data_IF_761915426745
#
_entry.id   IF_761915426745
#
_cell.length_a   1.000
_cell.length_b   1.000
_cell.length_c   1.000
_cell.angle_alpha   90.00
_cell.angle_beta   90.00
_cell.angle_gamma   90.00
#
_symmetry.space_group_name_H-M   'P 1'
#
loop_
_entity.id
_entity.type
_entity.pdbx_description
1 polymer ?
#
# COMPACT_ATOMS: atom_id res chain seq x y z
N UNK A 1 19.42 47.82 -4.12
CA UNK A 1 19.20 46.18 -3.84
C UNK A 1 19.78 45.67 -2.38
N UNK A 2 21.06 45.89 -2.47
CA UNK A 2 21.74 45.00 -1.03
C UNK A 2 21.08 45.89 0.13
N UNK A 3 20.11 46.58 0.46
CA UNK A 3 19.90 47.86 1.67
C UNK A 3 18.62 47.02 1.97
N UNK A 4 17.89 46.96 0.96
CA UNK A 4 16.44 46.24 1.01
C UNK A 4 16.27 45.26 1.25
N UNK A 5 16.95 44.08 1.30
CA UNK A 5 17.26 42.46 1.58
C UNK A 5 17.54 42.65 3.23
N UNK A 6 18.35 43.40 3.53
CA UNK A 6 19.30 43.75 4.75
C UNK A 6 17.39 43.87 5.85
N UNK A 7 17.03 44.82 5.38
CA UNK A 7 15.52 45.56 6.01
C UNK A 7 14.40 44.41 6.46
N UNK A 8 14.34 43.39 4.99
CA UNK A 8 13.47 42.61 5.15
C UNK A 8 13.77 41.78 5.62
N UNK A 9 15.39 40.51 6.11
CA UNK A 9 15.51 39.80 6.49
C UNK A 9 15.72 40.25 8.20
N UNK A 10 15.81 41.23 8.75
CA UNK A 10 15.55 41.71 10.61
C UNK A 10 14.03 41.90 10.32
N UNK A 11 13.57 42.35 9.77
CA UNK A 11 11.69 41.81 10.09
C UNK A 11 11.30 40.71 10.35
N UNK A 12 11.82 40.11 9.26
CA UNK A 12 11.45 38.54 9.61
C UNK A 12 11.73 38.05 11.04
N UNK A 13 12.85 38.18 11.47
CA UNK A 13 13.19 37.68 12.73
C UNK A 13 12.36 38.14 13.56
N UNK A 14 12.10 39.32 13.94
CA UNK A 14 11.10 40.29 14.92
C UNK A 14 10.02 39.56 14.92
N UNK A 15 9.05 39.04 13.92
CA UNK A 15 8.41 38.63 14.17
C UNK A 15 7.31 37.12 14.26
N UNK A 16 9.04 36.31 14.24
CA UNK A 16 9.12 34.97 14.80
C UNK A 16 9.30 34.91 16.34
N UNK A 17 9.76 35.98 16.70
CA UNK A 17 9.91 35.92 18.14
C UNK A 17 8.79 36.84 18.98
N UNK A 18 7.98 36.97 17.91
CA UNK A 18 6.91 37.76 18.97
C UNK A 18 5.69 36.90 18.86
N UNK A 19 5.35 35.89 17.86
CA UNK A 19 4.31 34.55 17.85
C UNK A 19 4.69 33.58 19.11
N UNK A 20 6.00 33.67 19.49
CA UNK A 20 6.04 32.48 20.73
C UNK A 20 5.87 32.89 22.04
N UNK A 21 5.14 33.97 22.02
CA UNK A 21 4.96 34.47 23.72
C UNK A 21 3.37 34.66 23.95
N UNK A 22 2.70 34.44 23.18
CA UNK A 22 0.99 34.24 23.82
C UNK A 22 0.82 32.57 23.67
N UNK A 23 1.35 31.96 23.78
CA UNK A 23 0.75 30.35 24.27
C UNK A 23 1.07 30.10 25.59
N UNK A 24 0.71 30.48 26.58
CA UNK A 24 0.81 30.29 27.99
C UNK A 24 -0.83 31.46 28.49
N UNK A 25 -1.87 30.66 28.37
CA UNK A 25 -3.26 30.99 28.98
C UNK A 25 -4.53 29.32 28.53
N UNK A 26 -3.99 28.58 29.72
CA UNK A 26 -5.23 27.69 29.85
C UNK A 26 -6.37 27.93 28.69
N UNK A 27 -6.81 26.91 27.79
CA UNK A 27 -7.70 25.91 27.26
C UNK A 27 -7.33 24.75 27.68
N UNK A 28 -7.94 24.15 28.63
CA UNK A 28 -8.29 22.22 28.05
C UNK A 28 -8.43 22.30 26.59
N UNK A 29 -7.11 21.89 25.93
CA UNK A 29 -7.47 20.65 24.63
C UNK A 29 -7.39 19.67 25.44
N UNK A 30 -8.84 19.28 24.74
CA UNK A 30 -9.08 18.06 24.77
C UNK A 30 -8.44 17.24 23.85
N UNK A 31 -7.16 16.52 24.74
CA UNK A 31 -6.30 15.53 24.11
C UNK A 31 -7.09 14.65 23.30
N UNK A 32 -7.44 14.71 21.76
CA UNK A 32 -7.52 14.29 20.75
C UNK A 32 -6.75 12.48 20.74
N UNK A 33 -7.85 11.68 21.54
CA UNK A 33 -7.38 10.11 21.80
C UNK A 33 -6.38 9.82 20.42
N UNK A 34 -5.34 9.78 20.02
CA UNK A 34 -4.78 9.10 18.90
C UNK A 34 -4.78 7.86 18.92
N UNK A 35 -5.13 7.39 18.53
CA UNK A 35 -5.47 5.73 18.34
C UNK A 35 -4.35 5.18 18.89
N UNK A 36 -4.61 4.43 20.05
CA UNK A 36 -3.09 3.50 20.11
C UNK A 36 -2.57 2.75 19.02
N UNK A 37 -1.61 3.29 18.22
CA UNK A 37 -1.07 2.12 17.48
C UNK A 37 -1.14 0.55 18.21
N UNK A 38 -2.16 -0.06 17.40
CA UNK A 38 -2.04 -1.65 17.81
C UNK A 38 -0.54 -2.14 17.46
N UNK A 39 0.49 -2.00 18.93
CA UNK A 39 2.07 -2.27 18.50
C UNK A 39 2.37 -3.69 18.48
N UNK A 40 0.92 -4.53 18.29
CA UNK A 40 0.99 -6.57 18.35
C UNK A 40 1.17 -6.58 16.74
N UNK A 41 1.52 -5.38 15.91
CA UNK A 41 1.77 -5.82 14.43
C UNK A 41 3.58 -5.54 14.16
N UNK A 42 3.88 -5.51 15.13
CA UNK A 42 5.40 -4.84 15.04
C UNK A 42 6.09 -4.24 14.02
N UNK A 43 7.18 -3.83 13.64
CA UNK A 43 7.64 -2.87 13.18
C UNK A 43 7.69 -3.63 11.68
N UNK A 44 7.28 -2.96 10.27
CA UNK A 44 6.97 -3.41 9.08
C UNK A 44 7.27 -2.24 7.96
N UNK A 45 7.27 -2.47 6.98
CA UNK A 45 7.69 -1.71 5.98
C UNK A 45 6.60 -2.24 4.67
N UNK A 46 6.01 -1.09 4.08
CA UNK A 46 5.00 -1.36 2.95
C UNK A 46 5.75 -1.30 1.54
N UNK A 47 5.64 -2.28 0.97
CA UNK A 47 6.88 -2.55 -0.70
C UNK A 47 5.61 -2.85 -1.68
N UNK A 48 5.59 -1.30 -2.71
CA UNK A 48 4.61 -1.78 -3.91
C UNK A 48 5.68 -2.32 -5.03
N UNK A 49 5.51 -3.45 -5.21
CA UNK A 49 6.12 -4.16 -6.61
C UNK A 49 5.15 -3.78 -7.56
N UNK A 50 5.36 -3.09 -8.86
CA UNK A 50 4.36 -2.66 -9.86
C UNK A 50 4.89 -4.12 -11.08
N UNK A 51 4.05 -4.28 -11.47
CA UNK A 51 4.35 -5.87 -12.37
C UNK A 51 3.50 -5.89 -13.20
N UNK A 52 3.34 -7.23 -14.02
CA UNK A 52 2.36 -7.98 -15.11
C UNK A 52 0.87 -8.59 -14.13
N UNK A 53 0.90 -8.77 -12.74
CA UNK A 53 0.23 -9.78 -12.38
C UNK A 53 0.77 -10.66 -11.11
N UNK A 54 -0.34 -11.02 -9.82
CA UNK A 54 0.73 -11.51 -9.00
C UNK A 54 -0.28 -13.26 -8.85
N UNK A 55 -0.17 -14.35 -8.55
CA UNK A 55 -0.47 -15.57 -8.10
C UNK A 55 -0.55 -15.33 -6.53
N UNK A 56 -1.65 -15.13 -6.08
CA UNK A 56 -1.97 -14.91 -4.73
C UNK A 56 -2.14 -15.99 -4.15
N UNK A 57 -2.05 -17.34 -4.52
CA UNK A 57 -2.29 -18.46 -4.23
C UNK A 57 -0.48 -19.07 -3.67
N UNK A 58 0.09 -18.90 -4.18
CA UNK A 58 1.25 -19.02 -4.15
C UNK A 58 1.44 -19.22 -2.84
N UNK A 59 2.29 -19.84 -2.04
CA UNK A 59 2.34 -20.69 -0.53
C UNK A 59 3.74 -19.73 0.13
N UNK A 60 4.33 -19.09 -0.44
CA UNK A 60 5.26 -17.99 -0.36
C UNK A 60 4.64 -16.93 0.38
N UNK A 61 3.16 -16.56 -0.24
CA UNK A 61 2.56 -15.40 0.62
C UNK A 61 1.67 -15.79 1.16
N UNK A 62 1.54 -17.21 1.77
CA UNK A 62 0.85 -17.44 2.53
C UNK A 62 0.66 -16.52 4.20
N UNK A 63 -0.58 -16.38 4.70
CA UNK A 63 -0.60 -15.38 5.92
C UNK A 63 -1.68 -16.11 6.70
N UNK A 64 -1.09 -16.14 8.00
CA UNK A 64 -2.12 -17.43 8.86
C UNK A 64 -3.14 -15.78 9.71
N UNK A 65 -2.02 -14.67 9.75
CA UNK A 65 -2.80 -13.34 10.86
C UNK A 65 -3.44 -12.39 10.07
N UNK A 66 -4.59 -11.95 10.31
CA UNK A 66 -4.49 -10.80 9.85
C UNK A 66 -4.25 -9.64 9.91
N UNK A 67 -4.37 -8.89 8.87
CA UNK A 67 -4.01 -7.48 8.98
C UNK A 67 -4.62 -6.68 9.68
N UNK A 68 -4.10 -5.28 10.68
CA UNK A 68 -4.85 -4.95 11.55
C UNK A 68 -5.55 -3.60 10.57
N UNK A 69 -6.84 -3.47 11.03
CA UNK A 69 -7.89 -2.50 10.37
C UNK A 69 -7.05 -1.28 10.20
N UNK A 70 -6.31 -0.49 11.39
CA UNK A 70 -6.05 0.34 11.20
C UNK A 70 -5.09 0.57 9.68
N UNK A 71 -4.40 -0.51 9.19
CA UNK A 71 -3.38 -0.78 7.70
C UNK A 71 -4.49 -0.98 6.93
N UNK A 72 -5.23 -1.15 6.71
CA UNK A 72 -6.15 -1.58 5.82
C UNK A 72 -7.05 -0.29 5.22
N UNK A 73 -7.08 0.52 6.25
CA UNK A 73 -8.14 1.64 6.31
C UNK A 73 -6.98 2.74 5.77
N UNK A 74 -6.02 2.49 6.03
CA UNK A 74 -4.73 3.67 5.85
C UNK A 74 -4.40 3.36 4.10
N UNK A 75 -4.38 2.07 3.84
CA UNK A 75 -4.07 1.85 2.40
C UNK A 75 -4.93 1.75 1.58
N UNK A 76 -6.04 1.91 1.93
CA UNK A 76 -7.92 2.35 1.62
C UNK A 76 -8.57 1.16 0.66
N UNK A 77 -8.01 0.14 1.31
CA UNK A 77 -8.72 -1.39 1.17
C UNK A 77 -10.11 -1.45 0.98
N UNK A 78 -10.75 -1.17 0.12
CA UNK A 78 -12.22 -1.17 -0.06
C UNK A 78 -12.81 -2.61 -0.09
N UNK A 79 -12.13 -3.64 -0.46
CA UNK A 79 -12.49 -4.97 -1.13
C UNK A 79 -11.71 -6.39 0.27
N UNK A 80 -12.03 -6.82 0.66
CA UNK A 80 -11.97 -7.75 1.12
C UNK A 80 -12.16 -9.60 0.33
N UNK A 81 -10.94 -10.36 0.11
CA UNK A 81 -11.07 -11.23 -0.32
C UNK A 81 -10.44 -12.77 0.07
N UNK A 82 -11.72 -13.51 0.83
CA UNK A 82 -10.79 -14.36 1.88
C UNK A 82 -10.51 -15.76 0.18
N UNK A 83 -9.02 -16.01 0.13
CA UNK A 83 -8.59 -17.13 -0.77
C UNK A 83 -8.75 -18.53 -0.05
N UNK A 84 -9.18 -19.27 -1.16
CA UNK A 84 -8.86 -20.91 -0.90
C UNK A 84 -7.64 -21.54 -0.86
N UNK A 85 -7.89 -21.80 0.35
CA UNK A 85 -6.26 -22.30 0.87
C UNK A 85 -5.74 -23.88 0.40
N UNK A 86 -6.97 -24.51 -0.02
CA UNK A 86 -6.26 -26.07 -0.74
C UNK A 86 -6.89 -26.23 -2.52
N UNK A 87 -5.66 -27.19 -2.90
CA UNK A 87 -6.57 -27.61 -4.18
C UNK A 87 -5.22 -26.91 -5.15
N UNK A 88 -5.62 -27.22 -6.77
CA UNK A 88 -4.68 -26.36 -7.28
C UNK A 88 -4.70 -25.38 -7.79
N UNK A 89 -4.63 -24.50 -8.67
CA UNK A 89 -4.59 -23.40 -8.87
C UNK A 89 -6.18 -23.01 -9.67
N UNK A 90 -6.22 -23.87 -10.08
CA UNK A 90 -7.81 -23.72 -11.00
C UNK A 90 -9.25 -23.54 -10.04
N UNK A 91 -8.70 -24.92 -9.19
CA UNK A 91 -9.66 -25.31 -8.12
C UNK A 91 -9.71 -24.38 -6.86
N UNK A 92 -8.75 -23.61 -7.10
CA UNK A 92 -8.86 -22.39 -6.35
C UNK A 92 -9.52 -21.03 -6.88
N UNK A 93 -9.11 -20.75 -7.58
CA UNK A 93 -9.73 -19.73 -8.52
C UNK A 93 -10.93 -19.70 -8.87
N UNK A 94 -11.41 -20.90 -9.28
CA UNK A 94 -12.83 -21.29 -9.61
C UNK A 94 -13.69 -21.18 -8.39
N UNK A 95 -13.67 -21.97 -7.64
CA UNK A 95 -13.58 -21.54 -5.97
C UNK A 95 -13.88 -20.19 -5.58
N UNK A 96 -13.44 -19.06 -5.91
CA UNK A 96 -13.26 -17.76 -5.13
C UNK A 96 -13.49 -17.01 -6.21
N UNK A 97 -14.14 -17.60 -7.39
CA UNK A 97 -14.28 -16.23 -8.89
C UNK A 97 -15.52 -15.55 -8.13
N UNK A 98 -16.93 -16.21 -8.17
CA UNK A 98 -18.23 -15.41 -8.25
C UNK A 98 -17.76 -14.42 -6.73
N UNK A 99 -16.85 -14.79 -5.78
CA UNK A 99 -17.10 -13.91 -4.48
C UNK A 99 -15.95 -12.78 -4.54
N UNK A 100 -14.76 -13.09 -5.42
CA UNK A 100 -13.81 -12.30 -5.32
C UNK A 100 -13.42 -11.93 -7.17
N UNK A 101 -13.35 -12.57 -7.76
CA UNK A 101 -12.46 -12.09 -8.76
C UNK A 101 -13.42 -11.50 -9.49
N UNK A 102 -14.56 -12.13 -9.91
CA UNK A 102 -15.90 -11.72 -11.35
C UNK A 102 -16.15 -10.14 -10.20
N UNK A 103 -16.10 -9.78 -8.81
CA UNK A 103 -16.40 -8.62 -8.12
C UNK A 103 -15.36 -7.60 -8.39
N UNK A 104 -14.09 -8.15 -8.83
CA UNK A 104 -12.94 -6.48 -8.46
C UNK A 104 -12.77 -6.08 -9.82
N UNK A 105 -13.02 -4.34 -9.44
CA UNK A 105 -13.15 -3.57 -10.47
C UNK A 105 -11.72 -2.75 -10.75
N UNK A 106 -10.80 -2.40 -11.77
CA UNK A 106 -10.05 -1.38 -12.29
C UNK A 106 -10.19 -0.16 -10.87
N UNK A 107 -9.12 -0.02 -10.08
CA UNK A 107 -9.24 0.63 -8.87
C UNK A 107 -9.68 0.65 -7.80
N UNK A 108 -9.54 -0.82 -7.42
CA UNK A 108 -10.70 -1.64 -6.74
C UNK A 108 -9.22 -1.80 -5.84
N UNK A 109 -8.84 -1.94 -4.92
CA UNK A 109 -7.95 -2.00 -3.61
C UNK A 109 -8.30 -3.17 -2.80
N UNK A 110 -7.83 -4.60 -2.96
CA UNK A 110 -8.56 -5.46 -2.53
C UNK A 110 -7.42 -6.18 -1.28
N UNK A 111 -7.46 -6.75 -0.19
CA UNK A 111 -6.65 -7.46 0.32
C UNK A 111 -7.19 -8.93 -0.25
N UNK A 112 -6.44 -10.07 -0.50
CA UNK A 112 -6.59 -11.07 -0.04
C UNK A 112 -6.19 -11.80 0.58
N UNK A 113 -7.07 -11.93 1.88
CA UNK A 113 -6.97 -12.92 3.26
C UNK A 113 -6.91 -13.80 3.20
N UNK A 114 -5.73 -14.02 3.76
CA UNK A 114 -4.91 -15.95 3.84
C UNK A 114 -3.87 -15.64 3.25
N UNK A 115 -3.31 -14.10 2.33
CA UNK A 115 -2.31 -14.06 2.03
C UNK A 115 -2.03 -12.43 2.87
N UNK A 116 -0.51 -12.20 2.11
CA UNK A 116 0.16 -11.19 2.93
C UNK A 116 -0.03 -9.85 1.78
N UNK A 117 -0.78 -10.13 0.57
CA UNK A 117 -1.42 -9.35 -0.66
C UNK A 117 -1.92 -8.28 -0.40
N UNK A 118 -1.76 -7.38 -0.55
CA UNK A 118 -3.16 -6.33 -0.89
C UNK A 118 -2.48 -6.03 -2.43
N UNK A 119 -3.54 -5.62 -3.53
CA UNK A 119 -3.36 -5.70 -4.28
C UNK A 119 -4.27 -4.25 -5.05
N UNK A 120 -3.86 -4.00 -6.36
CA UNK A 120 -4.95 -2.82 -7.23
C UNK A 120 -4.38 -3.19 -8.59
N UNK A 121 -4.93 -3.28 -9.66
CA UNK A 121 -5.10 -2.67 -10.88
C UNK A 121 -5.80 -1.32 -11.71
N UNK A 122 -4.91 -0.25 -11.45
CA UNK A 122 -5.25 1.16 -11.88
C UNK A 122 -6.19 1.39 -13.63
N UNK A 123 -5.89 0.50 -14.20
CA UNK A 123 -5.74 0.07 -15.58
C UNK A 123 -6.81 -0.85 -15.86
N UNK A 124 -7.81 -0.20 -16.94
CA UNK A 124 -9.07 -0.77 -17.00
C UNK A 124 -8.96 -2.04 -18.22
N UNK A 125 -7.50 -2.19 -18.62
CA UNK A 125 -7.21 -2.94 -20.07
C UNK A 125 -7.26 -4.71 -19.61
N UNK A 126 -7.30 -5.07 -18.41
CA UNK A 126 -7.35 -7.03 -18.15
C UNK A 126 -8.47 -7.43 -17.90
N UNK A 127 -8.33 -8.81 -17.94
CA UNK A 127 -9.14 -9.73 -18.24
C UNK A 127 -10.13 -10.49 -16.67
N UNK A 128 -8.63 -9.82 -16.10
CA UNK A 128 -8.82 -10.36 -14.70
C UNK A 128 -7.99 -9.53 -13.66
N UNK A 129 -8.04 -8.62 -12.95
CA UNK A 129 -7.78 -7.62 -12.70
C UNK A 129 -6.50 -8.01 -11.32
N UNK A 130 -5.48 -7.98 -10.72
CA UNK A 130 -4.63 -8.32 -10.23
C UNK A 130 -3.96 -9.91 -10.52
N UNK A 131 -4.65 -10.71 -10.76
CA UNK A 131 -4.02 -12.02 -10.29
C UNK A 131 -3.34 -12.51 -12.08
N UNK A 132 -2.04 -13.27 -12.11
CA UNK A 132 -1.23 -13.22 -12.63
C UNK A 132 -1.51 -14.96 -13.40
N UNK A 133 -1.31 -15.03 -14.62
CA UNK A 133 -1.97 -16.60 -15.31
C UNK A 133 -0.34 -17.29 -14.75
N UNK A 134 -0.41 -18.49 -14.15
CA UNK A 134 0.48 -19.21 -13.95
C UNK A 134 1.67 -19.73 -14.45
N UNK A 135 1.22 -19.66 -15.66
CA UNK A 135 2.73 -19.60 -16.66
C UNK A 135 3.14 -18.72 -16.92
N UNK A 136 2.94 -17.40 -16.51
CA UNK A 136 3.63 -16.21 -16.95
C UNK A 136 4.52 -15.93 -15.23
N UNK A 137 4.47 -15.95 -14.33
CA UNK A 137 4.98 -16.06 -12.94
C UNK A 137 6.04 -14.91 -12.87
N UNK A 138 5.91 -14.21 -13.76
CA UNK A 138 6.61 -12.93 -13.41
C UNK A 138 6.90 -11.77 -12.38
N UNK A 139 5.51 -11.09 -12.04
CA UNK A 139 5.19 -10.45 -11.06
C UNK A 139 5.11 -11.26 -9.60
N UNK A 140 4.61 -12.14 -9.87
CA UNK A 140 5.02 -13.08 -8.47
C UNK A 140 6.45 -13.63 -7.84
N UNK A 141 7.34 -14.20 -8.94
CA UNK A 141 8.45 -14.35 -8.84
C UNK A 141 9.57 -12.80 -8.39
N UNK A 142 9.12 -11.76 -8.73
CA UNK A 142 10.12 -10.42 -7.88
C UNK A 142 9.29 -10.34 -6.54
N UNK A 143 8.04 -10.29 -6.35
CA UNK A 143 7.09 -10.28 -5.68
C UNK A 143 7.86 -11.38 -4.11
N UNK A 144 7.63 -12.44 -4.58
CA UNK A 144 8.84 -13.83 -4.18
C UNK A 144 10.12 -13.12 -3.51
N UNK A 145 10.70 -12.83 -4.26
CA UNK A 145 12.35 -11.82 -3.83
C UNK A 145 11.92 -10.49 -2.98
N UNK A 146 11.12 -9.72 -2.52
CA UNK A 146 10.75 -9.03 -2.35
C UNK A 146 10.85 -9.06 -0.23
N UNK A 147 10.22 -10.61 -0.54
CA UNK A 147 9.83 -11.28 0.63
C UNK A 147 11.05 -12.28 1.23
N UNK A 148 11.56 -12.49 0.50
CA UNK A 148 12.94 -13.27 1.08
C UNK A 148 13.73 -12.24 1.73
N UNK A 149 14.07 -11.14 1.42
CA UNK A 149 14.43 -9.87 1.35
C UNK A 149 14.49 -9.65 2.98
N UNK A 150 12.72 -9.22 3.01
CA UNK A 150 12.53 -8.44 4.52
C UNK A 150 11.05 -9.94 4.20
N UNK A 151 11.23 -10.50 5.25
CA UNK A 151 10.44 -11.36 5.71
C UNK A 151 8.82 -11.01 5.92
N UNK A 152 8.85 -9.42 6.38
CA UNK A 152 8.26 -8.14 7.41
C UNK A 152 7.75 -7.59 6.25
N UNK A 153 7.74 -7.42 4.82
CA UNK A 153 6.82 -6.71 4.48
C UNK A 153 5.68 -7.11 3.93
N UNK A 154 4.69 -5.63 4.24
CA UNK A 154 3.13 -5.64 3.80
C UNK A 154 3.19 -5.40 2.27
N UNK A 155 2.86 -6.29 1.44
CA UNK A 155 3.05 -5.82 -0.37
C UNK A 155 1.88 -5.11 -0.33
N UNK A 156 1.71 -3.82 -1.39
CA UNK A 156 1.03 -3.61 -2.13
C UNK A 156 1.08 -3.12 -3.45
N UNK A 157 1.04 -4.79 -3.94
CA UNK A 157 1.10 -4.95 -5.11
C UNK A 157 0.22 -4.24 -6.35
N UNK A 158 1.01 -3.86 -7.68
CA UNK A 158 0.24 -2.86 -8.44
C UNK A 158 0.56 -3.70 -9.83
N UNK A 159 -0.66 -3.85 -10.71
CA UNK A 159 -0.29 -4.16 -11.88
C UNK A 159 -0.80 -3.47 -12.41
N UNK A 160 0.56 -3.55 -13.68
CA UNK A 160 0.69 -3.03 -14.83
C UNK A 160 1.67 -2.52 -15.09
N UNK A 161 2.13 -1.38 -16.09
CA UNK A 161 3.11 -1.12 -16.60
C UNK A 161 3.21 0.38 -17.20
N UNK A 162 1.69 1.45 -16.48
CA UNK A 162 1.23 2.36 -17.27
C UNK A 162 2.14 3.27 -16.33
N UNK A 163 2.12 4.73 -16.44
CA UNK A 163 2.11 5.84 -15.55
C UNK A 163 1.04 5.92 -14.67
N UNK A 164 -0.50 5.16 -14.84
CA UNK A 164 -1.31 5.10 -13.62
C UNK A 164 -0.73 4.14 -12.86
N UNK A 165 -0.19 2.91 -12.94
CA UNK A 165 0.59 2.06 -11.93
C UNK A 165 1.34 2.94 -11.18
N UNK A 166 2.24 3.62 -11.63
CA UNK A 166 3.51 4.19 -11.03
C UNK A 166 2.87 5.13 -10.07
N UNK A 167 1.63 6.02 -10.43
CA UNK A 167 1.22 7.08 -9.49
C UNK A 167 0.06 6.52 -8.53
N UNK A 168 -0.44 5.37 -8.73
CA UNK A 168 -0.93 4.41 -7.84
C UNK A 168 -0.28 4.22 -6.58
N UNK A 169 0.93 3.40 -6.70
CA UNK A 169 1.82 3.10 -6.19
C UNK A 169 2.54 4.27 -5.26
N UNK A 170 3.10 5.64 -6.39
CA UNK A 170 3.19 6.61 -6.05
C UNK A 170 2.46 7.37 -4.59
N UNK A 171 1.23 7.69 -4.88
CA UNK A 171 -0.12 7.85 -3.96
C UNK A 171 -0.13 7.36 -2.81
N UNK A 172 0.26 6.15 -2.52
CA UNK A 172 -0.39 5.53 -1.31
C UNK A 172 0.64 6.28 0.40
N UNK A 173 0.15 6.51 0.95
CA UNK A 173 0.63 6.88 2.05
C UNK A 173 1.45 6.43 2.90
N UNK A 174 0.92 5.00 3.04
CA UNK A 174 2.09 4.05 3.48
C UNK A 174 3.53 3.28 2.79
N UNK A 175 3.32 3.49 1.70
CA UNK A 175 4.38 2.67 0.64
C UNK A 175 5.83 3.63 0.85
N UNK A 176 7.03 2.80 1.31
CA UNK A 176 8.39 2.94 1.64
C UNK A 176 9.27 2.56 0.73
N UNK A 177 8.87 1.40 -0.23
CA UNK A 177 9.65 1.03 -1.43
C UNK A 177 8.57 0.96 -2.43
N UNK A 178 8.91 1.57 -4.13
CA UNK A 178 8.35 1.17 -5.08
C UNK A 178 9.83 0.11 -5.61
N UNK A 179 9.21 -0.88 -6.13
CA UNK A 179 10.33 -1.83 -7.14
C UNK A 179 9.81 -2.20 -8.30
N UNK A 180 10.02 -1.91 -9.65
CA UNK A 180 10.07 -2.31 -10.96
C UNK A 180 11.26 -2.81 -11.63
N UNK A 181 10.87 -4.52 -12.05
CA UNK A 181 11.49 -5.15 -13.31
C UNK A 181 11.10 -5.25 -14.68
N UNK A 182 10.52 -4.00 -14.91
CA UNK A 182 10.52 -3.65 -16.46
C UNK A 182 11.12 -2.22 -16.51
N UNK A 183 11.91 -2.18 -18.02
CA UNK A 183 12.77 -1.18 -18.32
C UNK A 183 12.30 -1.06 -19.57
N UNK A 184 12.97 0.39 -20.18
CA UNK A 184 12.31 1.32 -21.58
C UNK A 184 12.93 -0.02 -22.37
#
# INVERSE_FOLDING_TARGET
>A
MREVMKVLSTLTSILVISASLVGCMGESEEEEDIPVEDDSFGAFSVVAPIDTGINVYHNHFSMNESYPQWLLDQLGVNKVCEISKNGTWEERYEADREDCWDVIGSGDIVWFKGSRIIGTTPDDNTDIPILDDPSDGHGTAVTGAVIDANPNAVIFFVEGFSDAAVLAAANQPLVDLITTSFGP
#
